data_IF_049123708173
#
_entry.id   IF_049123708173
#
_cell.length_a   1.000
_cell.length_b   1.000
_cell.length_c   1.000
_cell.angle_alpha   90.00
_cell.angle_beta   90.00
_cell.angle_gamma   90.00
#
_symmetry.space_group_name_H-M   'P 1'
#
loop_
_entity.id
_entity.type
_entity.pdbx_description
1 polymer ?
#
# COMPACT_ATOMS: atom_id res chain seq x y z
N UNK A 1 27.08 -14.46 -7.81
CA UNK A 1 26.13 -15.66 -7.93
C UNK A 1 25.45 -16.14 -6.35
N UNK A 2 26.67 -16.51 -5.29
CA UNK A 2 25.68 -17.05 -4.25
C UNK A 2 24.83 -16.49 -3.68
N UNK A 3 24.73 -14.95 -3.42
CA UNK A 3 23.70 -14.06 -3.06
C UNK A 3 22.62 -14.49 -3.58
N UNK A 4 22.50 -14.47 -4.52
CA UNK A 4 21.04 -14.80 -5.50
C UNK A 4 20.70 -16.00 -5.61
N UNK A 5 21.80 -17.26 -5.10
CA UNK A 5 20.81 -18.36 -5.04
C UNK A 5 20.50 -18.32 -3.47
N UNK A 6 21.29 -18.32 -2.40
CA UNK A 6 20.68 -17.92 -0.94
C UNK A 6 19.41 -17.28 -0.84
N UNK A 7 18.83 -16.05 -1.68
CA UNK A 7 17.90 -15.61 -1.91
C UNK A 7 16.74 -16.57 -2.33
N UNK A 8 17.06 -16.66 -3.70
CA UNK A 8 16.15 -17.72 -4.49
C UNK A 8 15.61 -19.05 -3.47
N UNK A 9 17.18 -19.53 -2.41
CA UNK A 9 16.77 -20.04 -1.39
C UNK A 9 15.65 -20.21 -0.24
N UNK A 10 16.12 -19.08 0.16
CA UNK A 10 14.66 -18.38 0.46
C UNK A 10 13.41 -18.53 0.94
N UNK A 11 13.46 -17.80 -0.80
CA UNK A 11 12.51 -17.97 -1.01
C UNK A 11 11.37 -19.53 -1.31
N UNK A 12 12.30 -20.47 -1.94
CA UNK A 12 11.91 -21.62 -1.59
C UNK A 12 11.24 -22.32 -0.32
N UNK A 13 11.89 -21.62 0.43
CA UNK A 13 11.37 -22.20 1.88
C UNK A 13 10.25 -21.80 2.58
N UNK A 14 9.57 -20.65 2.20
CA UNK A 14 8.71 -19.98 2.43
C UNK A 14 7.63 -20.77 1.59
N UNK A 15 7.83 -20.91 0.34
CA UNK A 15 7.07 -21.76 -0.54
C UNK A 15 6.68 -23.18 0.35
N UNK A 16 7.96 -23.88 0.52
CA UNK A 16 7.93 -24.90 0.92
C UNK A 16 6.80 -25.09 2.26
N UNK A 17 6.87 -23.84 3.25
CA UNK A 17 6.30 -23.90 3.80
C UNK A 17 4.35 -23.46 3.34
N UNK A 18 4.35 -23.07 2.62
CA UNK A 18 2.92 -22.68 2.16
C UNK A 18 2.46 -24.23 1.43
N UNK A 19 3.54 -25.06 0.85
CA UNK A 19 3.48 -25.98 0.64
C UNK A 19 2.81 -26.91 1.30
N UNK A 20 3.73 -27.15 2.79
CA UNK A 20 2.93 -27.73 3.64
C UNK A 20 1.59 -27.55 4.54
N UNK A 21 1.27 -26.51 4.69
CA UNK A 21 -0.34 -25.99 4.69
C UNK A 21 -0.84 -26.71 3.67
N UNK A 22 -0.78 -27.02 2.05
CA UNK A 22 -2.08 -27.61 1.91
C UNK A 22 -1.89 -28.99 2.05
N UNK A 23 -0.65 -29.63 2.21
CA UNK A 23 -0.55 -30.91 2.15
C UNK A 23 -1.09 -31.75 3.45
N UNK A 24 -1.28 -30.61 4.23
CA UNK A 24 -1.56 -30.83 6.05
C UNK A 24 -2.95 -30.56 5.94
N UNK A 25 -3.97 -30.79 5.08
CA UNK A 25 -5.18 -30.17 5.28
C UNK A 25 -6.42 -31.07 6.35
N UNK A 26 -5.66 -32.57 6.32
CA UNK A 26 -6.72 -33.61 6.93
C UNK A 26 -6.11 -33.68 8.26
N UNK A 27 -5.05 -32.58 8.75
CA UNK A 27 -4.55 -32.21 10.02
C UNK A 27 -4.69 -31.21 10.84
N UNK A 28 -4.61 -31.64 11.80
CA UNK A 28 -5.39 -30.30 13.26
C UNK A 28 -4.53 -28.81 12.82
N UNK A 29 -5.29 -27.65 12.68
CA UNK A 29 -5.19 -26.40 12.17
C UNK A 29 -3.86 -25.78 12.45
N UNK A 30 -3.28 -26.66 14.25
CA UNK A 30 -2.19 -26.04 15.05
C UNK A 30 -1.31 -26.79 14.20
N UNK A 31 -0.91 -27.89 13.30
CA UNK A 31 0.16 -28.35 12.65
C UNK A 31 0.39 -27.33 11.33
N UNK A 32 -0.78 -27.09 10.54
CA UNK A 32 -1.11 -26.31 9.59
C UNK A 32 -0.23 -24.96 9.72
N UNK A 33 -0.95 -24.17 10.47
CA UNK A 33 -0.02 -22.92 11.08
C UNK A 33 1.19 -23.08 11.35
N UNK A 34 2.00 -23.79 12.16
CA UNK A 34 2.95 -24.19 12.77
C UNK A 34 3.81 -24.51 11.11
N UNK A 35 3.82 -25.14 10.02
CA UNK A 35 4.24 -25.28 8.96
C UNK A 35 4.62 -24.25 8.27
N UNK A 36 3.64 -23.43 7.92
CA UNK A 36 3.50 -22.36 7.33
C UNK A 36 4.75 -21.00 8.36
N UNK A 37 4.52 -21.31 9.91
CA UNK A 37 5.56 -19.93 10.56
C UNK A 37 7.08 -20.46 10.18
N UNK A 38 7.22 -21.99 10.50
CA UNK A 38 8.24 -22.41 10.25
C UNK A 38 9.36 -21.79 8.98
N UNK A 39 8.55 -22.69 7.42
CA UNK A 39 9.14 -21.60 6.36
C UNK A 39 9.03 -20.53 6.53
N UNK A 40 8.12 -19.43 7.05
CA UNK A 40 8.38 -17.86 6.86
C UNK A 40 9.76 -17.38 7.51
N UNK A 41 9.73 -18.05 8.97
CA UNK A 41 10.86 -17.82 9.77
C UNK A 41 12.11 -18.29 9.61
N UNK A 42 12.44 -19.75 8.89
CA UNK A 42 13.16 -20.04 7.97
C UNK A 42 13.53 -19.41 6.93
N UNK A 43 13.32 -19.12 5.63
CA UNK A 43 12.65 -18.04 4.70
C UNK A 43 13.57 -16.86 5.59
N UNK A 44 12.89 -16.21 6.15
CA UNK A 44 13.42 -14.99 7.03
C UNK A 44 14.76 -14.85 7.46
N UNK A 45 14.97 -15.69 8.12
CA UNK A 45 16.94 -16.11 8.47
C UNK A 45 17.56 -16.28 7.68
N UNK A 46 17.27 -16.98 6.33
CA UNK A 46 18.51 -17.23 5.72
C UNK A 46 18.12 -15.42 4.73
N UNK A 47 17.27 -14.96 4.95
CA UNK A 47 17.32 -13.47 3.90
C UNK A 47 17.84 -12.62 4.57
N UNK A 48 17.81 -13.02 5.91
CA UNK A 48 18.91 -11.82 6.92
C UNK A 48 20.39 -12.33 6.21
N UNK A 49 20.67 -13.03 6.27
CA UNK A 49 22.39 -13.59 6.17
C UNK A 49 22.55 -13.43 4.68
N UNK A 50 22.04 -12.96 3.86
CA UNK A 50 21.96 -12.52 2.36
C UNK A 50 22.52 -10.77 2.35
N UNK A 51 23.62 -10.55 1.18
CA UNK A 51 24.14 -9.43 0.95
C UNK A 51 22.54 -8.39 0.82
N UNK A 52 21.87 -8.91 -0.07
CA UNK A 52 20.60 -7.92 -0.01
C UNK A 52 20.00 -7.67 1.00
N UNK A 53 19.69 -8.37 1.95
CA UNK A 53 18.99 -8.51 3.16
C UNK A 53 19.99 -7.26 4.42
N UNK A 54 20.94 -7.46 4.17
CA UNK A 54 21.73 -6.32 4.90
C UNK A 54 21.63 -5.60 4.41
N UNK A 55 21.90 -5.00 3.10
CA UNK A 55 21.78 -3.72 2.66
C UNK A 55 20.19 -2.94 2.37
N UNK A 56 19.11 -4.09 2.36
CA UNK A 56 17.74 -4.05 3.23
C UNK A 56 17.58 -3.37 4.51
N UNK A 57 18.19 -3.37 5.70
CA UNK A 57 18.52 -3.01 6.94
C UNK A 57 18.95 -1.95 7.13
N UNK A 58 20.22 -1.78 6.60
CA UNK A 58 20.76 -0.57 6.55
C UNK A 58 20.36 0.59 6.02
N UNK A 59 19.56 0.64 4.92
CA UNK A 59 18.49 1.19 3.98
C UNK A 59 18.04 1.43 5.07
N UNK A 60 16.60 0.71 5.58
CA UNK A 60 15.80 0.82 6.84
C UNK A 60 15.78 1.92 7.86
N UNK A 61 17.42 1.45 8.62
CA UNK A 61 17.58 1.94 9.33
C UNK A 61 17.80 4.00 8.76
N UNK A 62 18.64 3.99 7.64
CA UNK A 62 18.63 5.35 7.17
C UNK A 62 17.70 5.86 6.88
N UNK A 63 16.57 5.14 6.35
CA UNK A 63 15.34 5.98 6.40
C UNK A 63 14.36 6.13 7.32
N UNK A 64 14.37 5.38 8.50
CA UNK A 64 13.76 5.82 9.86
C UNK A 64 14.81 6.95 9.97
N UNK A 65 16.16 6.96 10.28
CA UNK A 65 17.25 8.44 10.56
C UNK A 65 16.42 9.53 9.50
N UNK A 66 16.12 9.70 8.00
CA UNK A 66 15.71 10.39 7.13
C UNK A 66 14.13 11.06 7.83
N UNK A 67 13.50 10.22 8.31
CA UNK A 67 11.78 10.51 8.43
C UNK A 67 12.27 11.33 9.58
N UNK A 68 12.90 11.11 10.99
CA UNK A 68 13.20 11.85 11.71
C UNK A 68 13.79 13.39 11.65
N UNK A 69 14.30 13.95 10.66
CA UNK A 69 14.63 15.05 10.18
C UNK A 69 14.06 15.73 9.18
N UNK A 70 13.05 14.76 8.55
CA UNK A 70 11.34 15.58 8.40
C UNK A 70 10.80 16.28 9.48
N UNK A 71 10.40 17.49 9.05
CA UNK A 71 9.87 18.31 10.03
C UNK A 71 8.46 18.42 9.59
N UNK A 72 7.43 17.68 10.41
CA UNK A 72 6.27 17.14 10.38
C UNK A 72 5.36 18.55 10.42
N UNK A 73 4.22 19.28 9.46
CA UNK A 73 3.86 20.30 9.21
C UNK A 73 2.56 20.41 11.30
N UNK A 74 2.99 21.24 11.53
CA UNK A 74 2.21 21.53 12.38
C UNK A 74 0.53 21.37 12.02
N UNK A 75 -0.20 21.39 13.15
CA UNK A 75 -1.49 21.17 13.33
C UNK A 75 -2.07 22.21 12.64
N UNK A 76 -1.78 23.54 12.36
CA UNK A 76 -2.05 25.07 11.93
C UNK A 76 -1.92 24.90 10.42
N UNK A 77 -0.53 24.39 9.89
CA UNK A 77 -0.29 24.54 8.31
C UNK A 77 -0.98 23.20 8.17
N UNK A 78 -1.04 22.11 8.51
CA UNK A 78 -2.22 21.10 8.02
C UNK A 78 -3.60 21.43 7.41
N UNK A 79 -4.32 22.19 8.68
CA UNK A 79 -5.46 22.95 8.75
C UNK A 79 -5.34 24.24 7.34
N UNK A 80 -4.46 24.59 7.39
CA UNK A 80 -4.62 25.79 6.12
C UNK A 80 -4.19 24.93 4.64
N UNK A 81 -3.69 23.90 4.57
CA UNK A 81 -3.74 23.44 3.50
C UNK A 81 -4.81 22.69 3.12
N UNK A 82 -5.47 22.05 3.97
CA UNK A 82 -6.83 21.55 4.03
C UNK A 82 -8.08 22.42 3.51
N UNK A 83 -7.86 23.61 3.91
CA UNK A 83 -9.44 24.44 3.70
C UNK A 83 -8.92 24.97 2.74
N UNK A 84 -7.80 25.54 2.12
CA UNK A 84 -7.09 25.63 0.53
C UNK A 84 -7.92 24.91 -0.39
N UNK A 85 -7.50 23.59 -0.48
CA UNK A 85 -7.90 23.00 -1.24
C UNK A 85 -9.42 22.30 -1.20
N UNK A 86 -10.02 22.95 -0.28
CA UNK A 86 -11.70 22.96 0.25
C UNK A 86 -12.04 23.76 -0.37
N UNK A 87 -11.77 24.84 -0.33
CA UNK A 87 -12.25 26.30 -1.11
C UNK A 87 -11.97 26.07 -2.64
N UNK A 88 -11.00 25.63 -3.16
CA UNK A 88 -10.59 25.34 -4.51
C UNK A 88 -11.64 24.10 -4.96
N UNK A 89 -11.96 23.07 -4.10
CA UNK A 89 -12.63 22.13 -4.92
C UNK A 89 -14.39 22.70 -4.59
N UNK A 90 -15.05 23.54 -3.79
CA UNK A 90 -16.45 23.86 -3.14
C UNK A 90 -16.16 24.73 -4.79
N UNK A 91 -15.30 25.69 -5.26
CA UNK A 91 -15.65 26.65 -6.53
C UNK A 91 -15.16 25.61 -7.60
N UNK A 92 -14.59 24.93 -7.85
CA UNK A 92 -14.62 24.10 -8.92
C UNK A 92 -16.20 23.12 -8.87
N UNK A 93 -16.77 22.70 -7.71
CA UNK A 93 -17.78 21.84 -7.92
C UNK A 93 -19.02 22.84 -7.79
N UNK A 94 -19.16 24.07 -7.25
CA UNK A 94 -20.44 25.06 -7.81
C UNK A 94 -20.21 25.15 -9.40
N UNK A 95 -18.90 25.79 -10.47
CA UNK A 95 -18.85 26.10 -11.41
C UNK A 95 -19.31 25.12 -12.00
N UNK A 96 -18.86 23.76 -12.01
CA UNK A 96 -19.48 23.15 -12.87
C UNK A 96 -21.09 22.39 -12.71
N UNK A 97 -21.59 22.72 -11.27
CA UNK A 97 -22.82 22.27 -10.90
C UNK A 97 -23.62 23.74 -11.75
N UNK A 98 -23.10 24.88 -11.57
CA UNK A 98 -23.93 25.87 -12.39
C UNK A 98 -23.66 25.87 -14.16
N UNK A 99 -22.62 25.09 -14.38
CA UNK A 99 -22.61 24.46 -15.94
C UNK A 99 -23.41 23.57 -16.36
N UNK A 100 -23.50 22.22 -15.79
CA UNK A 100 -24.67 21.57 -15.68
C UNK A 100 -26.33 21.66 -15.56
N UNK A 101 -26.60 22.78 -14.56
CA UNK A 101 -27.90 23.39 -14.65
C UNK A 101 -27.86 24.05 -15.70
N UNK A 102 -27.53 24.88 -16.44
CA UNK A 102 -27.45 26.21 -17.30
C UNK A 102 -27.86 24.81 -18.98
N UNK A 103 -26.40 23.69 -18.67
CA UNK A 103 -26.43 22.92 -20.02
C UNK A 103 -27.99 22.13 -20.03
N UNK A 104 -28.68 21.62 -18.58
CA UNK A 104 -29.95 20.99 -18.29
C UNK A 104 -31.26 21.67 -19.28
N UNK A 105 -30.69 23.06 -18.89
CA UNK A 105 -32.08 24.37 -19.62
C UNK A 105 -32.18 24.05 -20.71
N UNK A 106 -30.90 24.73 -21.29
CA UNK A 106 -30.45 25.32 -22.62
C UNK A 106 -31.27 23.44 -23.47
N UNK A 107 -30.90 22.58 -22.84
CA UNK A 107 -31.15 21.22 -23.49
C UNK A 107 -32.95 20.79 -23.56
N UNK A 108 -33.66 21.13 -22.44
CA UNK A 108 -35.21 20.69 -22.09
C UNK A 108 -35.55 21.74 -22.84
N UNK A 109 -35.17 23.56 -23.09
CA UNK A 109 -35.75 24.37 -23.99
C UNK A 109 -35.52 24.04 -25.53
N UNK A 110 -34.65 23.47 -26.19
CA UNK A 110 -33.77 23.02 -27.40
C UNK A 110 -35.10 21.48 -27.40
N UNK A 111 -35.39 20.91 -26.49
CA UNK A 111 -36.46 19.39 -26.83
C UNK A 111 -37.59 19.65 -26.89
N UNK A 112 -37.99 20.99 -26.76
CA UNK A 112 -39.59 21.15 -26.45
C UNK A 112 -40.29 20.90 -25.27
N UNK A 113 -39.45 20.03 -24.45
CA UNK A 113 -40.13 19.44 -22.99
C UNK A 113 -40.10 20.88 -21.78
N UNK A 114 -39.95 21.56 -21.98
CA UNK A 114 -40.54 22.63 -21.46
C UNK A 114 -42.01 22.80 -21.23
N UNK A 115 -42.24 21.94 -20.38
CA UNK A 115 -44.12 22.61 -19.72
C UNK A 115 -43.84 23.69 -18.72
#
# INVERSE_FOLDING_TARGET
>A
MADKIKFGFAIALVIAGIVGYYQLSEHALILRVLSVLAGLGLGVAVAWFTASGQEFYGFAQDAIAETRRVVWPSRKETWQTTLVVFALVLVMGLFLWLVDWGLLVIVQRLMGRAE
#
